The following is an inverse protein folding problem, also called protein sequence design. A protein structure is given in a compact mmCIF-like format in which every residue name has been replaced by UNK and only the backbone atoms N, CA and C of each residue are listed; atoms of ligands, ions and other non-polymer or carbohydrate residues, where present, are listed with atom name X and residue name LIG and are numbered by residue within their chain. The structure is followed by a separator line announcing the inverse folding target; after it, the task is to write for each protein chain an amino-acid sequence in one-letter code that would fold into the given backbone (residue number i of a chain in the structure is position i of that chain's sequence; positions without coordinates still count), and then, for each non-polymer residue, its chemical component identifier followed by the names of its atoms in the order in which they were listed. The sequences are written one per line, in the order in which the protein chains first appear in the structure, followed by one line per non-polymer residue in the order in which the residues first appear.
data_IF_153806784356
#
_entry.id   IF_153806784356
#
_cell.length_a   1.000
_cell.length_b   1.000
_cell.length_c   1.000
_cell.angle_alpha   90.00
_cell.angle_beta   90.00
_cell.angle_gamma   90.00
#
_symmetry.space_group_name_H-M   'P 1'
#
loop_
_entity.id
_entity.type
_entity.pdbx_description
1 polymer ?
#
# COMPACT_ATOMS: atom_id res chain seq x y z
N UNK A 1 1.54 1.68 2.70
CA UNK A 1 0.46 1.50 3.27
C UNK A 1 1.75 1.27 4.88
N UNK A 2 2.58 0.69 5.42
CA UNK A 2 2.89 0.29 6.48
C UNK A 2 3.35 1.75 6.82
N UNK A 3 3.69 2.67 6.52
CA UNK A 3 3.89 4.20 6.92
C UNK A 3 2.91 4.48 7.58
N UNK A 4 1.66 4.40 6.63
CA UNK A 4 0.41 5.02 6.94
C UNK A 4 0.20 4.50 8.27
N UNK A 5 0.17 2.80 8.31
CA UNK A 5 -0.24 2.54 9.72
C UNK A 5 0.55 2.82 10.84
N UNK A 6 1.98 2.90 10.89
CA UNK A 6 2.54 3.30 11.53
C UNK A 6 2.71 4.30 12.21
N UNK A 7 2.11 5.97 11.37
CA UNK A 7 1.83 7.05 11.08
C UNK A 7 0.59 7.15 12.53
N UNK A 8 -0.63 5.98 11.89
CA UNK A 8 -1.80 6.24 12.70
C UNK A 8 -1.72 5.43 13.65
N UNK A 9 -0.45 4.28 14.29
CA UNK A 9 -0.23 4.05 15.66
C UNK A 9 0.02 4.90 16.69
N UNK A 10 1.33 5.97 15.90
CA UNK A 10 1.80 7.67 16.56
C UNK A 10 0.99 7.96 17.08
N UNK A 11 -0.27 8.44 16.22
CA UNK A 11 -1.09 9.28 16.45
C UNK A 11 -2.07 8.49 17.37
N UNK A 12 -2.42 6.89 17.27
CA UNK A 12 -3.09 7.21 18.54
C UNK A 12 -2.94 6.74 19.63
N UNK A 13 -1.70 6.41 19.72
CA UNK A 13 -0.76 6.65 21.02
C UNK A 13 -0.98 8.04 21.85
N UNK A 14 -0.74 9.18 21.12
CA UNK A 14 -1.02 10.49 21.36
C UNK A 14 -2.06 10.92 21.80
N UNK A 15 -3.42 10.53 21.31
CA UNK A 15 -4.39 10.68 21.32
C UNK A 15 -5.26 10.13 22.85
N UNK A 16 -4.31 8.72 22.68
CA UNK A 16 -5.23 8.03 23.62
C UNK A 16 -4.19 8.63 25.46
N UNK A 17 -3.41 9.41 25.02
CA UNK A 17 -2.64 9.86 26.27
C UNK A 17 -3.13 11.25 26.50
N UNK A 18 -3.86 12.29 26.03
CA UNK A 18 -4.52 13.53 26.00
C UNK A 18 -5.80 13.08 26.72
N UNK A 19 -6.37 11.62 26.15
CA UNK A 19 -7.70 11.40 25.86
C UNK A 19 -7.91 10.79 27.47
N UNK A 20 -7.01 9.91 27.55
CA UNK A 20 -7.12 8.68 28.77
C UNK A 20 -7.25 9.79 30.60
N UNK A 21 -6.81 10.55 30.83
CA UNK A 21 -7.48 11.84 31.85
C UNK A 21 -8.56 12.17 31.73
N UNK A 22 -9.21 12.80 30.64
CA UNK A 22 -10.60 13.31 30.37
C UNK A 22 -11.45 12.08 30.61
N UNK A 23 -11.26 10.87 30.16
CA UNK A 23 -12.25 9.95 30.40
C UNK A 23 -12.21 9.22 31.37
N UNK A 24 -10.99 9.36 32.43
CA UNK A 24 -10.99 9.13 33.94
C UNK A 24 -11.73 10.07 34.82
N UNK A 25 -12.09 11.14 34.32
CA UNK A 25 -12.39 12.26 35.08
C UNK A 25 -13.93 11.98 34.59
N UNK A 26 -14.60 11.24 33.76
CA UNK A 26 -16.07 11.18 33.10
C UNK A 26 -16.37 12.81 32.18
N UNK A 27 -15.40 13.70 31.64
CA UNK A 27 -15.47 14.31 30.54
C UNK A 27 -15.82 14.12 29.49
N UNK A 28 -15.64 13.38 29.21
CA UNK A 28 -15.76 12.86 27.59
C UNK A 28 -17.65 12.45 27.36
N UNK A 29 -17.66 13.65 26.08
CA UNK A 29 -19.32 13.40 26.26
C UNK A 29 -19.03 12.48 24.55
N UNK A 30 -19.46 11.38 24.25
CA UNK A 30 -19.14 10.51 23.28
C UNK A 30 -20.12 10.78 22.13
N UNK A 31 -19.48 11.40 20.91
CA UNK A 31 -20.43 11.60 19.56
C UNK A 31 -20.88 10.08 19.04
N UNK A 32 -22.32 10.28 18.45
CA UNK A 32 -22.78 9.13 18.10
C UNK A 32 -22.11 9.36 16.54
N UNK A 33 -21.81 8.11 16.38
CA UNK A 33 -21.11 8.21 14.58
C UNK A 33 -22.33 8.65 14.01
N UNK A 34 -22.04 8.91 12.88
CA UNK A 34 -22.80 9.35 11.84
C UNK A 34 -22.75 7.47 10.74
N UNK A 35 -23.67 7.49 10.23
CA UNK A 35 -24.20 6.20 9.59
C UNK A 35 -23.18 6.36 8.50
N UNK A 36 -21.95 5.59 8.47
CA UNK A 36 -21.05 5.50 6.83
C UNK A 36 -22.11 5.43 5.86
N UNK A 37 -21.81 6.47 4.71
CA UNK A 37 -22.25 6.32 3.40
C UNK A 37 -21.11 4.91 2.48
N UNK A 38 -20.68 4.61 2.94
CA UNK A 38 -20.19 3.59 2.10
C UNK A 38 -19.18 2.54 2.98
N UNK A 39 -19.68 1.17 2.58
CA UNK A 39 -18.86 0.04 3.34
C UNK A 39 -18.10 -0.55 1.99
N UNK A 40 -16.87 -0.68 2.42
CA UNK A 40 -16.27 -1.49 0.94
C UNK A 40 -15.75 -2.64 1.70
N UNK A 41 -15.94 -3.56 0.71
CA UNK A 41 -15.69 -5.24 0.79
C UNK A 41 -14.20 -5.47 0.39
N UNK A 42 -13.83 -6.58 1.22
CA UNK A 42 -12.60 -6.88 0.82
C UNK A 42 -12.60 -7.72 -0.51
N UNK A 43 -13.71 -7.98 -0.93
CA UNK A 43 -14.12 -8.12 -2.92
C UNK A 43 -13.72 -6.95 -3.63
N UNK A 44 -13.85 -5.58 -3.04
CA UNK A 44 -13.91 -4.25 -3.72
C UNK A 44 -12.30 -3.83 -4.01
N UNK A 45 -11.37 -4.77 -3.60
CA UNK A 45 -10.14 -4.34 -3.56
C UNK A 45 -10.07 -3.90 -5.50
N UNK A 46 -9.14 -2.88 -5.55
CA UNK A 46 -8.75 -2.55 -6.59
C UNK A 46 -7.82 -3.05 -7.48
N UNK A 47 -8.26 -3.72 -8.85
CA UNK A 47 -8.01 -4.97 -9.73
C UNK A 47 -7.81 -6.13 -9.52
N UNK A 48 -8.20 -6.61 -7.96
CA UNK A 48 -8.62 -7.67 -7.03
C UNK A 48 -6.59 -7.66 -7.25
N UNK A 49 -5.93 -7.00 -6.81
CA UNK A 49 -4.33 -7.33 -6.35
C UNK A 49 -4.10 -8.26 -7.96
N UNK A 50 -4.03 -7.31 -9.23
CA UNK A 50 -2.92 -7.45 -10.01
C UNK A 50 -3.07 -6.24 -10.93
N UNK A 51 -1.98 -6.18 -11.29
CA UNK A 51 -1.43 -5.01 -12.14
C UNK A 51 -0.52 -5.35 -13.37
N UNK A 52 -1.45 -4.93 -14.50
CA UNK A 52 -0.53 -5.46 -15.75
C UNK A 52 0.51 -4.44 -16.67
N UNK A 53 1.03 -5.44 -17.53
CA UNK A 53 1.84 -4.09 -18.28
C UNK A 53 1.68 -3.82 -18.78
N UNK A 54 0.33 -3.51 -19.46
CA UNK A 54 -0.42 -2.42 -20.03
C UNK A 54 -0.95 -0.89 -19.34
N UNK A 55 -0.85 -1.27 -18.36
CA UNK A 55 -1.29 -0.32 -17.04
C UNK A 55 -0.47 1.13 -16.93
N UNK A 56 -0.92 2.11 -16.78
CA UNK A 56 -0.23 3.41 -16.43
C UNK A 56 1.02 3.42 -15.50
N UNK A 57 1.78 4.51 -15.61
CA UNK A 57 3.07 4.49 -14.19
C UNK A 57 2.61 4.70 -12.99
N UNK A 58 1.41 5.48 -12.99
CA UNK A 58 1.32 5.85 -11.64
C UNK A 58 0.37 4.96 -11.19
N UNK A 59 -0.66 4.33 -11.93
CA UNK A 59 -1.68 3.20 -11.54
C UNK A 59 -1.23 2.05 -10.50
N UNK A 60 0.57 1.25 -11.55
CA UNK A 60 1.40 0.81 -11.08
C UNK A 60 1.78 1.02 -9.88
N UNK A 61 2.42 2.12 -9.74
CA UNK A 61 3.17 2.95 -8.59
C UNK A 61 2.33 3.09 -7.42
N UNK A 62 0.93 3.52 -7.83
CA UNK A 62 -0.09 3.46 -6.58
C UNK A 62 -0.34 1.70 -5.94
N UNK A 63 -0.51 1.22 -6.80
CA UNK A 63 -0.85 0.10 -6.36
C UNK A 63 0.16 -0.97 -5.72
N UNK A 64 1.65 -1.02 -6.01
CA UNK A 64 2.56 -1.23 -5.49
C UNK A 64 2.49 -0.67 -4.07
N UNK A 65 3.08 0.44 -3.58
CA UNK A 65 2.64 1.28 -2.54
C UNK A 65 1.57 0.93 -1.68
N UNK A 66 0.03 0.67 -2.18
CA UNK A 66 -1.13 -0.17 -1.80
C UNK A 66 -0.77 -1.25 -0.49
N UNK A 67 -0.36 -1.91 -1.70
CA UNK A 67 -0.49 -3.55 -1.06
C UNK A 67 1.20 -3.84 -0.45
N UNK A 68 1.78 -2.90 -0.29
CA UNK A 68 3.24 -2.14 0.63
C UNK A 68 2.83 -2.28 2.52
N UNK A 69 2.89 -3.68 2.85
CA UNK A 69 2.26 -3.33 4.72
C UNK A 69 3.75 -4.03 5.32
N UNK A 70 4.78 -4.15 4.42
CA UNK A 70 6.22 -4.49 4.59
C UNK A 70 5.74 -6.22 5.55
N UNK A 71 6.26 -6.50 6.76
CA UNK A 71 6.44 -7.98 6.85
C UNK A 71 4.86 -8.02 7.24
N UNK A 72 3.73 -7.31 7.23
CA UNK A 72 2.21 -7.54 7.53
C UNK A 72 1.74 -8.02 6.32
N UNK A 73 1.55 -8.52 5.51
CA UNK A 73 0.76 -9.03 4.29
C UNK A 73 -0.60 -8.92 4.43
N UNK A 74 -0.99 -8.01 5.14
CA UNK A 74 -2.56 -8.19 5.20
C UNK A 74 -3.76 -7.85 4.17
N UNK A 75 -3.28 -7.49 2.78
CA UNK A 75 -3.62 -7.29 2.08
C UNK A 75 -3.88 -7.98 0.56
N UNK A 76 -2.78 -9.36 1.04
CA UNK A 76 -2.23 -10.37 0.37
C UNK A 76 -1.15 -9.97 -1.03
N UNK A 77 -0.57 -10.98 -1.55
CA UNK A 77 0.43 -10.38 -2.43
C UNK A 77 -0.14 -9.87 -3.89
N UNK A 78 0.44 -8.83 -4.41
CA UNK A 78 0.38 -7.96 -5.65
C UNK A 78 0.77 -8.77 -6.90
N UNK A 79 0.11 -8.99 -7.64
CA UNK A 79 0.64 -10.13 -8.95
C UNK A 79 0.65 -9.12 -9.78
N UNK A 80 1.63 -9.53 -10.97
CA UNK A 80 1.70 -8.96 -11.98
C UNK A 80 1.52 -9.62 -13.37
N UNK A 81 0.88 -9.48 -14.21
CA UNK A 81 0.41 -10.36 -15.49
C UNK A 81 1.41 -9.46 -16.78
N UNK A 82 1.85 -10.36 -17.73
CA UNK A 82 2.57 -9.94 -18.49
C UNK A 82 2.22 -11.27 -19.49
N UNK A 83 0.88 -10.74 -20.62
CA UNK A 83 0.71 -11.29 -21.74
C UNK A 83 -0.56 -12.89 -21.05
N UNK A 84 0.43 -13.83 -21.15
CA UNK A 84 -0.83 -14.79 -20.47
C UNK A 84 -0.09 -15.50 -18.98
N UNK A 85 0.79 -14.58 -18.64
CA UNK A 85 1.88 -15.26 -17.25
C UNK A 85 1.38 -14.20 -16.25
N UNK A 86 1.35 -15.01 -15.02
CA UNK A 86 1.44 -13.71 -13.94
C UNK A 86 1.89 -14.38 -12.84
N UNK A 87 2.93 -13.25 -12.08
CA UNK A 87 3.65 -13.39 -11.16
C UNK A 87 3.74 -13.10 -9.60
N UNK A 88 3.63 -13.30 -9.11
CA UNK A 88 3.73 -13.09 -7.65
C UNK A 88 5.00 -11.93 -7.45
N UNK A 89 4.71 -10.83 -7.21
CA UNK A 89 5.31 -9.42 -6.71
C UNK A 89 6.70 -10.22 -5.71
N UNK A 90 7.71 -10.15 -5.61
CA UNK A 90 8.65 -10.37 -3.81
C UNK A 90 8.90 -8.68 -3.80
N UNK A 91 9.75 -7.93 -4.24
CA UNK A 91 9.85 -6.59 -4.02
C UNK A 91 10.12 -6.02 -5.22
N UNK A 92 10.10 -4.68 -5.10
CA UNK A 92 9.72 -3.66 -5.84
C UNK A 92 10.90 -2.10 -5.66
N UNK A 93 10.88 -1.32 -7.03
CA UNK A 93 11.73 -0.28 -6.71
C UNK A 93 10.73 0.52 -7.77
N UNK A 94 10.16 1.87 -7.14
CA UNK A 94 10.10 3.03 -7.85
C UNK A 94 10.90 4.00 -7.82
N UNK A 95 11.14 5.00 -8.95
CA UNK A 95 11.95 5.51 -9.57
C UNK A 95 10.51 6.59 -10.11
N UNK A 96 10.25 8.07 -10.01
CA UNK A 96 10.40 9.25 -11.06
C UNK A 96 11.01 10.54 -11.01
N UNK A 97 11.08 10.38 -12.34
CA UNK A 97 11.73 11.54 -12.79
C UNK A 97 13.36 10.81 -12.22
N UNK A 98 13.89 9.82 -12.18
CA UNK A 98 15.21 8.90 -11.86
C UNK A 98 15.64 9.23 -9.82
N UNK A 99 14.33 9.74 -9.50
CA UNK A 99 14.64 10.11 -8.49
C UNK A 99 13.75 8.75 -7.36
N UNK A 100 14.53 7.92 -6.90
CA UNK A 100 13.78 6.88 -5.91
C UNK A 100 12.83 7.44 -4.96
N UNK A 101 11.35 7.16 -4.67
CA UNK A 101 10.55 6.85 -4.19
C UNK A 101 9.64 6.07 -3.10
N UNK A 102 9.79 4.87 -3.82
CA UNK A 102 9.47 4.00 -3.12
C UNK A 102 9.57 2.22 -3.00
N UNK A 103 9.36 1.40 -1.97
CA UNK A 103 10.18 0.15 -2.27
C UNK A 103 11.31 -0.17 -1.53
N UNK A 104 12.10 -0.70 -2.66
CA UNK A 104 13.78 -1.50 -1.63
C UNK A 104 14.19 -1.25 -3.07
N UNK A 105 15.39 -0.79 -2.60
CA UNK A 105 16.43 -0.41 -4.21
C UNK A 105 16.73 -1.89 -4.44
N UNK A 106 16.85 -2.20 -5.66
CA UNK A 106 17.13 -3.64 -5.91
C UNK A 106 18.30 -3.76 -6.80
N UNK A 107 19.21 -4.62 -6.49
CA UNK A 107 20.59 -4.57 -7.13
C UNK A 107 20.36 -5.39 -8.31
N UNK A 108 19.45 -6.49 -8.55
CA UNK A 108 18.99 -7.20 -9.54
C UNK A 108 17.15 -7.15 -9.93
N UNK A 109 17.05 -7.32 -10.46
CA UNK A 109 15.53 -7.33 -11.11
C UNK A 109 15.07 -8.11 -12.55
N UNK A 110 14.16 -8.89 -12.04
CA UNK A 110 13.55 -9.86 -13.06
C UNK A 110 12.74 -8.83 -14.44
N UNK A 111 11.98 -7.90 -14.26
CA UNK A 111 10.98 -6.59 -14.98
C UNK A 111 11.65 -5.59 -14.39
N UNK A 112 11.65 -4.59 -15.84
CA UNK A 112 11.82 -2.80 -15.45
C UNK A 112 10.56 -2.44 -16.58
N UNK A 113 9.66 -1.73 -15.92
CA UNK A 113 8.81 -0.98 -16.72
C UNK A 113 9.36 0.46 -17.06
N UNK A 114 9.30 1.37 -17.79
CA UNK A 114 9.20 2.34 -18.04
C UNK A 114 8.23 3.06 -18.70
N UNK A 115 7.41 4.11 -17.77
CA UNK A 115 5.99 4.38 -18.01
C UNK A 115 5.94 6.06 -17.64
N UNK A 116 6.45 6.76 -18.69
CA UNK A 116 6.61 8.29 -18.60
C UNK A 116 8.40 8.67 -17.96
N UNK A 117 7.20 9.49 -16.86
CA UNK A 117 7.85 9.61 -15.66
C UNK A 117 8.22 8.56 -14.89
N UNK A 118 7.37 7.55 -14.74
CA UNK A 118 8.03 6.60 -13.63
C UNK A 118 9.11 5.09 -14.52
N UNK A 119 9.97 4.24 -13.60
CA UNK A 119 10.24 3.94 -14.13
C UNK A 119 10.62 2.67 -12.70
N UNK A 120 9.73 1.59 -12.63
CA UNK A 120 9.44 0.66 -11.94
C UNK A 120 10.61 -1.00 -12.07
N UNK A 121 11.04 -1.20 -11.30
CA UNK A 121 11.49 -2.34 -11.11
C UNK A 121 10.97 -3.27 -10.39
N UNK A 122 10.66 -4.65 -10.35
CA UNK A 122 9.73 -6.37 -9.88
C UNK A 122 11.15 -7.13 -9.80
N UNK A 123 11.02 -8.13 -8.87
CA UNK A 123 11.25 -8.98 -8.68
C UNK A 123 10.10 -9.87 -8.23
N UNK A 124 9.93 -11.27 -8.92
CA UNK A 124 9.37 -12.39 -8.92
C UNK A 124 9.78 -12.85 -7.16
N UNK A 125 8.23 -13.67 -6.77
CA UNK A 125 8.62 -15.40 -6.35
C UNK A 125 9.41 -16.57 -7.33
N UNK A 126 10.27 -16.79 -7.06
CA UNK A 126 10.35 -18.43 -7.58
C UNK A 126 9.49 -19.30 -7.60
N UNK A 127 9.14 -19.63 -8.92
CA UNK A 127 7.99 -20.65 -8.64
C UNK A 127 8.97 -21.88 -8.30
#
# INVERSE_FOLDING_TARGET
AFQIVQKGMELGKHCFKEMLPRFLDERINGIKNGKGEHVYKSSQFPQKGEICETDDGELIARMLRTYDYGVLALMGVLRFRSGDKVYRIRNYAIYKDDFFIAGKQLHAYHRELNKGAYKIQLTFEDN
#
